data_IF_662035613647
#
_entry.id   IF_662035613647
#
_cell.length_a   1.000
_cell.length_b   1.000
_cell.length_c   1.000
_cell.angle_alpha   90.00
_cell.angle_beta   90.00
_cell.angle_gamma   90.00
#
_symmetry.space_group_name_H-M   'P 1'
#
loop_
_entity.id
_entity.type
_entity.pdbx_description
1 polymer ?
#
# COMPACT_ATOMS: atom_id res chain seq x y z
N UNK A 1 -9.43 1.36 -12.40
CA UNK A 1 -9.82 1.54 -11.13
C UNK A 1 -9.96 3.46 -11.27
N UNK A 2 -10.91 3.22 -10.06
CA UNK A 2 -10.94 4.90 -9.70
C UNK A 2 -9.92 5.25 -9.40
N UNK A 3 -10.30 6.65 -9.75
CA UNK A 3 -8.66 7.53 -9.20
C UNK A 3 -8.29 7.61 -8.18
N UNK A 4 -7.38 7.67 -7.32
CA UNK A 4 -7.45 8.02 -5.97
C UNK A 4 -8.24 6.94 -5.26
N UNK A 5 -8.03 5.23 -5.49
CA UNK A 5 -8.23 4.55 -5.09
C UNK A 5 -6.71 3.55 -5.29
N UNK A 6 -6.79 2.13 -4.48
CA UNK A 6 -5.50 1.35 -4.85
C UNK A 6 -6.30 0.24 -4.71
N UNK A 7 -6.22 -0.68 -4.84
CA UNK A 7 -6.97 -2.13 -4.66
C UNK A 7 -6.18 -2.58 -3.66
N UNK A 8 -7.16 -3.22 -2.82
CA UNK A 8 -6.19 -3.80 -1.57
C UNK A 8 -5.01 -4.91 -1.99
N UNK A 9 -4.87 -5.46 -2.54
CA UNK A 9 -3.48 -6.75 -3.39
C UNK A 9 -3.49 -5.92 -4.32
N UNK A 10 -1.92 -6.14 -4.43
CA UNK A 10 -1.47 -5.99 -5.38
C UNK A 10 0.05 -5.49 -5.15
N UNK A 11 0.85 -5.20 -6.61
CA UNK A 11 2.36 -4.39 -6.32
C UNK A 11 2.03 -3.53 -7.49
N UNK A 12 2.09 -2.14 -7.22
CA UNK A 12 1.65 -0.72 -7.38
C UNK A 12 2.86 0.22 -8.37
N UNK A 13 3.24 0.40 -9.58
CA UNK A 13 3.84 1.57 -9.48
C UNK A 13 3.56 2.80 -9.54
N UNK A 14 4.51 3.68 -8.99
CA UNK A 14 4.23 4.98 -8.54
C UNK A 14 4.38 5.66 -9.62
N UNK A 15 3.15 6.87 -10.01
CA UNK A 15 3.44 7.78 -11.48
C UNK A 15 2.80 6.96 -12.47
N UNK A 16 2.55 5.86 -12.90
CA UNK A 16 1.95 4.95 -13.28
C UNK A 16 0.89 3.81 -12.97
N UNK A 17 0.35 3.52 -11.89
CA UNK A 17 -0.64 2.60 -11.53
C UNK A 17 -1.21 3.72 -10.79
N UNK A 18 -0.54 4.44 -9.49
CA UNK A 18 -1.33 5.16 -8.86
C UNK A 18 -0.27 6.21 -8.30
N UNK A 19 -1.00 7.76 -8.15
CA UNK A 19 -0.29 8.81 -7.59
C UNK A 19 0.27 8.80 -6.58
N UNK A 20 1.49 9.58 -6.53
CA UNK A 20 1.57 9.67 -4.88
C UNK A 20 0.79 10.17 -3.87
N UNK A 21 0.51 10.16 -2.75
CA UNK A 21 0.02 11.02 -1.68
C UNK A 21 0.05 10.18 -0.69
N UNK A 22 -0.92 11.06 0.56
CA UNK A 22 -1.50 10.03 1.74
C UNK A 22 -2.61 8.87 1.71
N UNK A 23 -2.49 7.69 1.68
CA UNK A 23 -4.01 6.74 1.52
C UNK A 23 -3.95 6.29 2.89
N UNK A 24 -5.47 5.98 3.14
CA UNK A 24 -5.79 5.07 4.12
C UNK A 24 -6.50 3.64 3.62
N UNK A 25 -6.14 2.75 4.81
CA UNK A 25 -7.42 1.91 4.24
C UNK A 25 -7.70 1.42 5.90
N UNK A 26 -9.14 0.70 6.11
CA UNK A 26 -9.79 0.51 7.60
C UNK A 26 -9.68 -0.70 7.53
N UNK A 27 -7.83 -1.52 7.17
CA UNK A 27 -7.74 -2.71 7.72
C UNK A 27 -7.48 -3.78 7.28
N UNK A 28 -7.52 -5.02 7.93
CA UNK A 28 -7.81 -6.75 6.90
C UNK A 28 -9.10 -6.16 6.00
N UNK A 29 -9.12 -7.54 4.63
CA UNK A 29 -10.35 -7.45 4.58
C UNK A 29 -10.55 -9.22 5.01
N UNK A 30 -11.86 -8.93 5.39
CA UNK A 30 -12.34 -10.43 5.30
C UNK A 30 -12.35 -10.79 6.85
N UNK A 31 -11.92 -11.90 7.35
CA UNK A 31 -12.05 -12.39 8.92
C UNK A 31 -10.89 -11.66 10.05
N UNK A 32 -11.44 -11.48 11.14
CA UNK A 32 -10.84 -10.35 12.31
C UNK A 32 -9.41 -11.59 11.85
N UNK A 33 -8.47 -12.32 11.89
CA UNK A 33 -7.33 -13.21 12.03
C UNK A 33 -6.65 -12.68 10.84
N UNK A 34 -7.13 -12.20 9.94
CA UNK A 34 -6.11 -11.55 9.00
C UNK A 34 -5.15 -10.32 8.94
N UNK A 35 -4.09 -10.38 8.65
CA UNK A 35 -3.27 -8.52 8.81
C UNK A 35 -3.66 -7.80 7.49
N UNK A 36 -3.57 -6.58 7.47
CA UNK A 36 -3.22 -5.86 6.31
C UNK A 36 -1.89 -5.49 6.44
N UNK A 37 -1.01 -5.78 5.43
CA UNK A 37 0.41 -5.95 5.27
C UNK A 37 0.49 -5.16 4.18
N UNK A 38 1.49 -3.73 4.29
CA UNK A 38 2.21 -3.11 3.01
C UNK A 38 3.21 -2.54 3.26
N UNK A 39 4.31 -2.57 2.10
CA UNK A 39 5.34 -2.04 2.08
C UNK A 39 5.62 -0.59 1.01
N UNK A 40 6.52 0.22 1.03
CA UNK A 40 7.00 1.26 0.36
C UNK A 40 8.14 0.49 -0.17
N UNK A 41 8.49 0.52 -1.74
CA UNK A 41 9.63 0.13 -2.30
C UNK A 41 10.11 1.19 -3.20
N UNK A 42 11.60 0.75 -2.67
CA UNK A 42 12.19 1.70 -3.75
C UNK A 42 13.12 0.95 -5.21
N UNK A 43 12.68 -0.20 -4.63
CA UNK A 43 12.91 -1.19 -6.65
C UNK A 43 11.81 -2.41 -6.08
N UNK A 44 11.71 -3.43 -7.19
CA UNK A 44 10.89 -4.13 -7.59
C UNK A 44 11.85 -5.54 -7.83
N UNK A 45 12.79 -5.75 -7.82
CA UNK A 45 13.81 -6.83 -7.26
C UNK A 45 12.97 -8.15 -6.46
N UNK A 46 12.20 -7.57 -5.21
CA UNK A 46 11.46 -8.66 -4.94
C UNK A 46 12.85 -8.43 -3.22
N UNK A 47 13.93 -7.79 -3.64
CA UNK A 47 14.88 -8.19 -1.86
C UNK A 47 14.64 -7.29 -0.81
N UNK A 48 14.79 -7.59 -0.04
CA UNK A 48 14.88 -6.85 1.64
C UNK A 48 15.34 -5.10 1.28
N UNK A 49 16.09 -5.28 0.51
CA UNK A 49 17.39 -3.86 0.36
C UNK A 49 16.03 -2.97 -0.28
N UNK A 50 15.14 -3.22 -0.72
CA UNK A 50 14.54 -2.53 -1.78
C UNK A 50 13.40 -1.93 -0.69
N UNK A 51 12.97 -2.62 0.39
CA UNK A 51 12.09 -2.05 1.13
C UNK A 51 12.43 -0.69 2.09
N UNK A 52 11.64 0.29 1.36
CA UNK A 52 12.19 1.84 2.52
C UNK A 52 10.93 1.66 4.10
N UNK A 53 9.83 0.88 4.23
CA UNK A 53 8.94 1.08 4.31
C UNK A 53 7.97 0.40 4.79
N UNK A 54 7.69 -0.65 6.06
CA UNK A 54 6.05 -1.47 5.85
C UNK A 54 5.66 -1.94 7.10
N UNK A 55 4.53 -2.01 7.03
CA UNK A 55 4.00 -2.16 8.54
C UNK A 55 2.89 -3.73 8.43
N UNK A 56 2.39 -4.40 9.09
CA UNK A 56 1.29 -5.07 9.45
C UNK A 56 0.50 -5.11 10.69
N UNK A 57 -0.57 -4.41 10.25
CA UNK A 57 -1.82 -4.39 11.17
C UNK A 57 -3.29 -5.51 11.11
N UNK A 58 -3.76 -4.87 12.60
CA UNK A 58 -5.48 -5.48 12.02
C UNK A 58 -6.46 -4.63 12.43
N UNK A 59 -5.29 -3.45 12.39
CA UNK A 59 -6.48 -2.01 12.47
C UNK A 59 -6.44 -1.24 11.20
N UNK A 60 -6.89 0.10 11.23
CA UNK A 60 -7.32 0.90 10.13
C UNK A 60 -5.67 1.26 10.27
N UNK A 61 -5.36 1.72 8.82
CA UNK A 61 -3.73 1.92 8.42
C UNK A 61 -3.69 3.37 7.49
N UNK A 62 -2.52 3.85 7.43
CA UNK A 62 -2.36 5.47 6.95
C UNK A 62 -1.26 5.66 6.41
N UNK A 63 -0.72 5.33 5.32
CA UNK A 63 0.50 5.64 4.37
C UNK A 63 0.57 6.99 3.67
N UNK A 64 1.79 7.38 3.62
CA UNK A 64 2.26 8.03 2.78
C UNK A 64 2.86 7.83 2.07
N UNK A 65 2.64 7.93 0.80
CA UNK A 65 3.45 7.61 -0.37
C UNK A 65 4.05 8.38 -1.27
N UNK A 66 5.85 8.45 -1.18
CA UNK A 66 6.57 9.19 -1.63
C UNK A 66 6.37 9.23 -3.16
N UNK A 67 6.66 10.85 -3.82
CA UNK A 67 7.05 10.35 -5.55
C UNK A 67 8.20 9.67 -5.95
N UNK A 68 9.06 9.43 -5.13
CA UNK A 68 10.16 9.14 -5.07
C UNK A 68 10.45 7.18 -4.80
N UNK A 69 9.21 6.90 -4.13
CA UNK A 69 8.58 5.47 -3.84
C UNK A 69 8.80 4.83 -5.43
N UNK A 70 9.31 3.47 -5.71
CA UNK A 70 9.09 2.99 -6.84
C UNK A 70 7.86 2.08 -6.67
N UNK A 71 7.46 1.86 -5.88
CA UNK A 71 6.68 0.74 -5.79
C UNK A 71 5.64 0.52 -4.53
N UNK A 72 4.41 0.24 -4.56
CA UNK A 72 3.79 0.42 -3.10
C UNK A 72 3.25 -1.11 -3.61
N UNK A 73 3.14 -2.15 -2.78
CA UNK A 73 2.94 -3.72 -2.51
C UNK A 73 2.03 -3.29 -1.14
N UNK A 74 0.64 -4.21 -1.73
CA UNK A 74 -0.13 -4.24 -0.66
C UNK A 74 -1.19 -6.04 -0.78
N UNK A 75 -1.14 -6.38 0.41
CA UNK A 75 -1.71 -7.83 0.78
C UNK A 75 -2.68 -8.01 2.16
N UNK A 76 -3.81 -8.59 1.76
CA UNK A 76 -4.57 -8.29 2.63
C UNK A 76 -5.56 -7.34 3.45
N UNK A 77 -5.27 -6.22 2.57
CA UNK A 77 -5.43 -4.81 2.94
C UNK A 77 -6.83 -4.89 2.35
N UNK A 78 -7.93 -3.85 3.02
CA UNK A 78 -9.04 -3.12 2.33
C UNK A 78 -8.39 -1.96 1.66
N UNK A 79 -9.13 -1.73 0.78
CA UNK A 79 -9.11 -0.73 -0.79
C UNK A 79 -8.81 0.33 -0.12
N UNK A 80 -7.54 1.01 -0.62
CA UNK A 80 -6.77 1.93 0.24
C UNK A 80 -7.42 3.44 -0.42
N UNK A 81 -7.90 4.27 -0.26
CA UNK A 81 -8.25 5.22 -0.75
C UNK A 81 -7.67 6.62 -0.17
N UNK A 82 -7.18 7.61 -0.91
CA UNK A 82 -6.49 8.69 -0.76
C UNK A 82 -7.37 9.58 0.14
N UNK A 83 -6.54 10.10 1.03
CA UNK A 83 -7.21 11.30 1.80
C UNK A 83 -6.42 12.43 1.27
N UNK A 84 -7.33 13.41 1.39
CA UNK A 84 -7.17 14.67 0.55
C UNK A 84 -6.39 15.51 2.36
#
# INVERSE_FOLDING_TARGET
MKAGQIPGDGVFLIGRDIEPGTYRSEGPQGDPITYCNWARLSGTSGEIKDVISSDSSKGAETVTIAATDKAFRSNGCQTWKKTN
#
